data_IF_495558897823
#
_entry.id   IF_495558897823
#
_cell.length_a   1.000
_cell.length_b   1.000
_cell.length_c   1.000
_cell.angle_alpha   90.00
_cell.angle_beta   90.00
_cell.angle_gamma   90.00
#
_symmetry.space_group_name_H-M   'P 1'
#
loop_
_entity.id
_entity.type
_entity.pdbx_description
1 polymer ?
#
# COMPACT_ATOMS: atom_id res chain seq x y z
N UNK A 1 -14.48 -23.83 4.99
CA UNK A 1 -13.93 -22.84 4.24
C UNK A 1 -12.99 -22.34 4.74
N UNK A 2 -11.54 -23.00 3.60
CA UNK A 2 -10.54 -21.93 3.43
C UNK A 2 -10.90 -20.43 4.01
N UNK A 3 -10.37 -19.94 4.70
CA UNK A 3 -10.07 -18.16 4.29
C UNK A 3 -8.93 -18.11 3.79
N UNK A 4 -8.98 -17.45 2.41
CA UNK A 4 -7.71 -17.04 1.92
C UNK A 4 -7.43 -16.13 3.33
N UNK A 5 -6.23 -16.09 2.86
CA UNK A 5 -5.66 -15.45 4.04
C UNK A 5 -5.09 -13.70 3.22
N UNK A 6 -5.53 -12.66 3.76
CA UNK A 6 -5.26 -11.51 3.21
C UNK A 6 -4.32 -10.98 2.30
N UNK A 7 -3.89 -10.97 0.74
CA UNK A 7 -2.58 -10.46 0.29
C UNK A 7 -2.09 -9.12 0.74
N UNK A 8 -0.62 -9.71 1.18
CA UNK A 8 -0.12 -8.28 1.74
C UNK A 8 1.05 -7.52 0.65
N UNK A 9 0.87 -6.69 0.42
CA UNK A 9 1.21 -5.41 -0.49
C UNK A 9 2.93 -5.38 0.09
N UNK A 10 3.79 -5.83 -0.56
CA UNK A 10 5.07 -6.29 -0.11
C UNK A 10 5.66 -5.13 -0.21
N UNK A 11 6.77 -4.58 0.23
CA UNK A 11 7.75 -2.84 0.07
C UNK A 11 7.59 -2.47 -1.61
N UNK A 12 8.37 -3.65 -2.30
CA UNK A 12 8.62 -3.58 -3.79
C UNK A 12 7.18 -3.17 -4.29
N UNK A 13 6.29 -4.16 -4.16
CA UNK A 13 4.41 -3.98 -4.77
C UNK A 13 4.36 -2.46 -4.65
N UNK A 14 4.30 -2.34 -3.01
CA UNK A 14 3.75 -0.49 -3.36
C UNK A 14 4.83 1.00 -3.97
N UNK A 15 6.25 0.22 -3.83
CA UNK A 15 7.28 0.78 -4.53
C UNK A 15 6.87 0.92 -6.25
N UNK A 16 6.55 0.04 -6.95
CA UNK A 16 6.11 -0.11 -8.39
C UNK A 16 5.13 0.40 -8.49
N UNK A 17 4.02 0.28 -7.59
CA UNK A 17 2.38 0.85 -7.85
C UNK A 17 2.83 3.09 -7.68
N UNK A 18 3.81 3.30 -7.06
CA UNK A 18 4.10 4.34 -7.01
C UNK A 18 4.69 4.64 -7.99
N UNK A 19 5.99 4.72 -8.48
CA UNK A 19 6.33 4.62 -9.79
C UNK A 19 5.70 4.62 -10.55
N UNK A 20 4.30 3.95 -10.89
CA UNK A 20 3.45 3.80 -12.13
C UNK A 20 2.41 4.85 -11.52
N UNK A 21 2.30 6.00 -10.66
CA UNK A 21 1.85 7.41 -10.15
C UNK A 21 2.10 8.18 -11.82
N UNK A 22 1.58 9.14 -11.99
CA UNK A 22 1.89 9.97 -13.05
C UNK A 22 2.36 11.25 -11.84
N UNK A 23 3.62 11.41 -11.94
CA UNK A 23 4.09 12.86 -11.68
C UNK A 23 5.77 12.18 -10.50
N UNK A 24 6.21 13.51 -10.00
CA UNK A 24 7.10 12.98 -9.02
C UNK A 24 6.74 12.88 -7.69
N UNK A 25 7.49 12.25 -6.67
CA UNK A 25 6.89 12.08 -5.37
C UNK A 25 7.85 13.43 -5.31
N UNK A 26 7.68 14.43 -5.11
CA UNK A 26 8.17 15.57 -3.91
C UNK A 26 7.42 15.76 -2.84
N UNK A 27 7.94 16.03 -1.98
CA UNK A 27 7.32 16.53 -0.74
C UNK A 27 6.74 17.78 -0.42
N UNK A 28 5.71 17.95 -0.29
CA UNK A 28 4.61 19.24 -0.71
C UNK A 28 5.21 20.22 0.70
N UNK A 29 6.10 20.18 1.77
CA UNK A 29 6.16 20.66 2.80
C UNK A 29 8.06 21.43 2.66
N UNK A 30 8.49 20.58 2.20
CA UNK A 30 9.94 20.93 1.85
C UNK A 30 10.76 20.51 0.63
N UNK A 31 10.12 19.91 -0.31
CA UNK A 31 10.44 19.47 -1.76
C UNK A 31 11.21 18.83 -2.32
N UNK A 32 12.04 18.15 -0.64
CA UNK A 32 12.31 17.00 -1.04
C UNK A 32 11.94 15.36 -1.57
N UNK A 33 12.76 14.97 -2.05
CA UNK A 33 12.10 13.65 -2.98
C UNK A 33 12.71 12.35 -2.36
N UNK A 34 13.22 12.60 -0.74
CA UNK A 34 13.67 11.49 0.09
C UNK A 34 13.03 10.65 0.86
N UNK A 35 12.27 9.35 0.81
CA UNK A 35 11.23 8.62 1.48
C UNK A 35 11.36 7.68 1.68
N UNK A 36 10.55 7.16 2.99
CA UNK A 36 10.70 5.92 4.02
C UNK A 36 9.45 5.63 3.58
N UNK A 37 9.35 4.54 3.33
CA UNK A 37 7.85 3.31 3.02
C UNK A 37 7.59 2.33 4.32
N UNK A 38 6.31 2.44 4.39
CA UNK A 38 5.79 1.32 5.71
C UNK A 38 4.71 0.60 4.96
N UNK A 39 5.12 -0.69 4.82
CA UNK A 39 4.57 -1.71 4.50
C UNK A 39 4.11 -2.64 5.45
N UNK A 40 2.86 -3.62 5.82
CA UNK A 40 2.76 -4.33 6.84
C UNK A 40 4.08 -5.44 6.35
N UNK A 41 4.38 -6.46 7.54
CA UNK A 41 5.27 -7.38 7.19
C UNK A 41 4.98 -8.44 8.14
N UNK A 42 4.95 -9.59 7.53
CA UNK A 42 5.02 -11.03 8.56
C UNK A 42 6.33 -10.71 8.78
N UNK A 43 6.01 -11.07 10.48
CA UNK A 43 7.35 -11.32 11.23
C UNK A 43 7.38 -13.13 11.40
N UNK A 44 8.53 -13.59 10.69
CA UNK A 44 8.88 -14.85 11.11
C UNK A 44 9.54 -15.01 11.85
N UNK A 45 8.45 -15.63 13.06
CA UNK A 45 8.58 -15.82 13.74
C UNK A 45 8.08 -17.67 14.88
N UNK A 46 9.16 -18.76 14.96
CA UNK A 46 8.67 -19.64 14.87
C UNK A 46 7.83 -20.91 15.25
N UNK A 47 6.93 -19.81 15.71
CA UNK A 47 5.68 -20.56 17.04
C UNK A 47 4.06 -19.39 16.35
N UNK A 48 4.35 -18.57 15.59
CA UNK A 48 3.31 -17.79 15.41
C UNK A 48 3.34 -16.77 14.48
N UNK A 49 2.62 -16.94 13.36
CA UNK A 49 2.30 -15.64 12.28
C UNK A 49 2.16 -14.30 13.14
N UNK A 50 2.90 -13.48 13.23
CA UNK A 50 2.43 -12.60 13.65
C UNK A 50 2.67 -11.35 12.46
N UNK A 51 2.23 -10.20 12.08
CA UNK A 51 2.20 -9.22 11.66
C UNK A 51 2.21 -8.00 11.92
N UNK A 52 3.05 -7.33 11.38
CA UNK A 52 3.59 -5.96 12.20
C UNK A 52 2.48 -5.10 10.79
N UNK A 53 1.87 -4.20 11.47
CA UNK A 53 1.22 -3.26 10.36
C UNK A 53 1.35 -1.62 10.76
N UNK A 54 1.32 -0.30 10.45
CA UNK A 54 1.03 0.83 10.63
C UNK A 54 0.21 1.19 11.30
N UNK A 55 -0.15 1.79 12.52
CA UNK A 55 -1.34 2.30 13.28
C UNK A 55 -1.51 3.54 13.41
N UNK A 56 -2.32 4.25 13.46
CA UNK A 56 -2.75 5.53 13.42
C UNK A 56 -3.42 6.02 14.79
N UNK A 57 -2.47 6.53 15.82
CA UNK A 57 -2.78 6.78 17.48
C UNK A 57 -4.44 7.73 17.02
N UNK A 58 -5.20 7.73 17.45
CA UNK A 58 -6.21 8.59 17.99
C UNK A 58 -6.60 8.40 19.35
N UNK A 59 -7.85 9.54 19.51
CA UNK A 59 -8.66 9.78 20.79
C UNK A 59 -9.09 10.46 20.48
N UNK A 60 -10.58 10.27 20.87
CA UNK A 60 -12.13 10.69 20.94
C UNK A 60 -12.40 11.33 22.37
N UNK A 61 -11.79 13.16 22.24
CA UNK A 61 -12.46 14.14 23.25
C UNK A 61 -13.92 14.29 23.58
N UNK A 62 -14.46 13.93 24.34
CA UNK A 62 -15.83 13.90 24.67
C UNK A 62 -16.03 15.03 26.45
N UNK A 63 -16.30 16.26 25.70
CA UNK A 63 -16.00 17.48 26.91
C UNK A 63 -17.31 17.14 27.88
N UNK A 64 -17.85 16.18 27.83
CA UNK A 64 -19.21 15.64 28.65
C UNK A 64 -18.90 14.50 29.86
N UNK A 65 -17.57 13.76 30.20
CA UNK A 65 -17.10 13.08 30.85
C UNK A 65 -15.41 13.86 31.49
N UNK A 66 -14.90 14.35 30.57
CA UNK A 66 -13.61 15.20 31.43
C UNK A 66 -12.44 13.87 30.98
N UNK A 67 -12.81 12.92 30.83
CA UNK A 67 -11.59 12.28 30.37
C UNK A 67 -11.26 11.75 28.97
N UNK A 68 -10.16 12.18 28.92
CA UNK A 68 -9.60 11.23 27.28
C UNK A 68 -9.86 9.78 27.01
N UNK A 69 -10.43 9.22 26.08
CA UNK A 69 -10.59 7.68 26.08
C UNK A 69 -9.18 8.11 24.53
N UNK A 70 -7.94 7.75 24.90
CA UNK A 70 -7.37 7.60 23.25
C UNK A 70 -7.09 6.07 23.05
N UNK A 71 -7.87 5.89 21.80
CA UNK A 71 -7.61 4.67 21.37
C UNK A 71 -6.29 4.46 20.23
N UNK A 72 -5.88 3.19 20.01
CA UNK A 72 -5.72 3.04 18.15
C UNK A 72 -6.22 2.24 17.90
N UNK A 73 -6.72 3.19 16.76
CA UNK A 73 -7.07 3.04 15.35
C UNK A 73 -6.48 1.62 14.37
N UNK A 74 -6.11 0.26 14.93
CA UNK A 74 -5.63 -0.64 14.54
C UNK A 74 -6.87 -1.82 14.42
N UNK A 75 -7.36 -1.94 12.89
CA UNK A 75 -8.12 -2.87 12.34
C UNK A 75 -8.65 -2.54 10.94
N UNK A 76 -9.30 -3.65 10.21
CA UNK A 76 -9.70 -3.03 8.87
C UNK A 76 -10.24 -2.33 8.11
N UNK A 77 -10.62 -1.06 9.15
CA UNK A 77 -11.18 0.07 8.85
C UNK A 77 -10.35 1.46 8.13
N UNK A 78 -8.68 0.76 8.74
CA UNK A 78 -7.99 2.21 8.66
C UNK A 78 -6.17 1.46 8.56
N UNK A 79 -6.40 0.04 7.55
CA UNK A 79 -5.47 -0.17 6.51
C UNK A 79 -4.75 0.79 5.80
N UNK A 80 -3.56 1.41 6.18
CA UNK A 80 -2.66 2.35 5.19
C UNK A 80 -1.64 1.83 5.34
N UNK A 81 -0.94 2.56 4.05
CA UNK A 81 0.23 2.78 3.54
C UNK A 81 0.80 3.88 3.77
N UNK A 82 2.18 3.80 4.90
CA UNK A 82 3.02 5.31 5.15
C UNK A 82 3.78 5.60 3.82
N UNK A 83 4.22 7.03 3.22
CA UNK A 83 5.50 7.13 2.58
C UNK A 83 5.72 8.63 3.75
N UNK A 84 6.25 8.63 4.56
CA UNK A 84 7.51 9.63 5.21
C UNK A 84 8.53 10.23 4.28
N UNK A 85 8.36 12.09 4.62
CA UNK A 85 9.97 12.16 3.90
C UNK A 85 10.65 12.26 5.33
N UNK A 86 11.81 11.93 4.38
CA UNK A 86 13.21 11.41 5.46
C UNK A 86 13.86 13.24 5.97
N UNK A 87 13.31 14.23 5.52
CA UNK A 87 13.85 15.28 5.69
C UNK A 87 12.59 16.10 6.70
N UNK A 88 11.30 16.49 6.55
CA UNK A 88 10.86 17.05 7.40
C UNK A 88 9.27 16.00 8.11
N UNK A 89 9.60 15.15 8.27
CA UNK A 89 8.67 13.86 8.91
C UNK A 89 7.22 13.95 8.16
N UNK A 90 7.08 14.67 7.30
CA UNK A 90 5.64 14.82 6.19
C UNK A 90 5.33 13.46 6.31
N UNK A 91 3.83 12.94 6.54
CA UNK A 91 3.44 11.46 5.83
C UNK A 91 2.44 12.03 4.90
N UNK A 92 2.57 10.80 4.29
CA UNK A 92 1.33 10.86 2.70
C UNK A 92 0.99 9.33 3.35
N UNK A 93 -0.58 9.51 3.41
CA UNK A 93 -1.10 7.91 3.79
C UNK A 93 -2.23 7.47 2.63
N UNK A 94 -2.14 6.28 2.04
CA UNK A 94 -2.25 5.45 1.12
C UNK A 94 -4.01 4.37 1.52
N UNK A 95 -4.51 4.39 0.89
CA UNK A 95 -5.59 3.30 0.86
C UNK A 95 -4.94 2.03 1.18
N UNK A 96 -4.98 1.08 1.78
CA UNK A 96 -4.37 -0.36 1.61
C UNK A 96 -5.20 -0.68 0.67
N UNK A 97 -6.76 -0.99 1.09
CA UNK A 97 -7.44 -1.69 -0.21
C UNK A 97 -7.67 -1.20 -1.31
N UNK A 98 -7.65 0.03 -1.75
CA UNK A 98 -7.25 1.11 -3.50
C UNK A 98 -6.13 0.69 -4.00
N UNK A 99 -4.62 0.83 -3.00
CA UNK A 99 -3.53 0.58 -3.69
C UNK A 99 -3.95 -1.30 -4.04
N UNK A 100 -4.55 -1.91 -3.44
CA UNK A 100 -4.00 -3.58 -3.59
C UNK A 100 -4.93 -3.57 -4.90
N UNK A 101 -6.05 -2.68 -5.01
CA UNK A 101 -7.01 -3.73 -6.28
C UNK A 101 -6.53 -2.86 -7.84
N UNK A 102 -5.40 -1.53 -7.22
CA UNK A 102 -4.98 -1.17 -8.30
C UNK A 102 -3.78 -2.31 -8.96
N UNK A 103 -3.15 -2.86 -8.06
CA UNK A 103 -1.84 -3.83 -8.59
C UNK A 103 -2.43 -5.02 -9.26
N UNK A 104 -3.64 -5.27 -8.39
CA UNK A 104 -4.58 -6.52 -9.24
C UNK A 104 -4.92 -6.39 -10.18
N UNK A 105 -5.79 -5.23 -10.52
CA UNK A 105 -5.88 -4.58 -12.05
C UNK A 105 -5.05 -4.67 -13.31
N UNK A 106 -3.72 -4.04 -12.30
CA UNK A 106 -2.63 -4.30 -13.73
C UNK A 106 -1.83 -5.07 -13.92
N UNK A 107 -2.09 -6.32 -13.17
CA UNK A 107 -1.28 -8.06 -13.83
C UNK A 107 -2.63 -8.31 -14.52
N UNK A 108 -3.70 -7.79 -14.79
CA UNK A 108 -4.44 -8.69 -15.48
C UNK A 108 -4.42 -8.05 -16.97
N UNK A 109 -3.65 -6.54 -17.15
CA UNK A 109 -3.68 -6.20 -18.18
C UNK A 109 -2.68 -6.33 -19.32
N UNK A 110 -1.81 -6.71 -18.36
CA UNK A 110 -0.45 -7.56 -19.40
C UNK A 110 -0.45 -9.00 -19.34
N UNK A 111 -1.39 -9.83 -18.89
CA UNK A 111 -1.61 -11.13 -19.22
C UNK A 111 -2.37 -11.14 -20.56
N UNK A 112 -3.12 -10.26 -21.23
CA UNK A 112 -4.28 -10.43 -22.23
C UNK A 112 -3.46 -9.19 -23.05
N UNK A 113 -2.51 -8.83 -23.04
CA UNK A 113 -1.49 -8.01 -24.08
C UNK A 113 -0.61 -8.84 -24.79
N UNK A 114 -0.86 -10.27 -24.11
CA UNK A 114 0.87 -11.20 -24.31
C UNK A 114 0.04 -12.49 -25.28
N UNK A 115 -1.46 -12.37 -25.75
CA UNK A 115 -1.87 -13.22 -26.75
C UNK A 115 -1.70 -12.95 -27.83
N UNK A 116 -1.84 -11.36 -28.68
CA UNK A 116 -2.25 -10.78 -29.91
C UNK A 116 -1.09 -11.17 -30.34
N UNK A 117 -0.33 -11.66 -31.48
CA UNK A 117 1.04 -11.15 -32.02
C UNK A 117 1.86 -13.21 -32.24
N UNK A 118 1.14 -13.69 -32.66
CA UNK A 118 1.74 -14.57 -33.75
C UNK A 118 0.65 -15.45 -34.77
N UNK A 119 0.32 -15.32 -35.75
CA UNK A 119 -0.50 -15.52 -37.23
C UNK A 119 -0.81 -14.38 -38.28
N UNK A 120 0.14 -13.72 -38.68
CA UNK A 120 0.02 -13.96 -40.52
C UNK A 120 0.73 -12.92 -41.27
N UNK A 121 1.82 -13.74 -42.04
CA UNK A 121 2.09 -13.39 -43.17
C UNK A 121 3.40 -14.43 -43.66
N UNK A 122 2.60 -15.37 -43.94
CA UNK A 122 3.25 -16.29 -45.40
C UNK A 122 2.99 -15.57 -46.58
N UNK A 123 4.17 -15.35 -47.49
CA UNK A 123 4.49 -14.57 -48.52
C UNK A 123 4.34 -15.70 -49.88
N UNK A 124 2.92 -15.42 -50.66
CA UNK A 124 2.96 -16.27 -51.67
C UNK A 124 3.65 -15.67 -53.21
N UNK A 125 3.55 -16.09 -54.18
CA UNK A 125 4.35 -16.38 -55.63
C UNK A 125 5.75 -15.52 -55.55
#
# INVERSE_FOLDING_TARGET
>A
MSKKEPKLISFDEFAEYLNGLKGEHICPMCEEEKWTLYTPKELEDQSNNRRMQPTIPFATYSSKDGKEKGNLLGGSVLDVLIMECQNCGYMNFFSYAKVLKNISNSEEKESDSSRQGEDDESPGN
#
